data_IF_782054358830
#
_entry.id   IF_782054358830
#
_cell.length_a   1.000
_cell.length_b   1.000
_cell.length_c   1.000
_cell.angle_alpha   90.00
_cell.angle_beta   90.00
_cell.angle_gamma   90.00
#
_symmetry.space_group_name_H-M   'P 1'
#
loop_
_entity.id
_entity.type
_entity.pdbx_description
1 polymer ?
#
# COMPACT_ATOMS: atom_id res chain seq x y z
N UNK A 1 9.09 -7.88 -31.86
CA UNK A 1 8.60 -8.79 -30.74
C UNK A 1 7.88 -8.12 -30.19
N UNK A 2 6.53 -8.64 -29.85
CA UNK A 2 4.95 -7.92 -28.66
C UNK A 2 5.17 -7.34 -27.70
N UNK A 3 5.75 -6.59 -27.01
CA UNK A 3 5.34 -5.95 -25.83
C UNK A 3 4.79 -7.14 -24.60
N UNK A 4 3.52 -7.25 -25.06
CA UNK A 4 2.81 -8.10 -24.28
C UNK A 4 3.52 -9.51 -23.63
N UNK A 5 4.83 -10.18 -24.39
CA UNK A 5 5.21 -11.36 -23.49
C UNK A 5 6.17 -11.15 -22.68
N UNK A 6 6.69 -9.93 -22.58
CA UNK A 6 7.44 -9.30 -21.91
C UNK A 6 6.67 -9.22 -20.52
N UNK A 7 5.83 -8.53 -20.32
CA UNK A 7 4.49 -8.23 -19.48
C UNK A 7 3.91 -9.35 -18.62
N UNK A 8 3.59 -10.50 -19.71
CA UNK A 8 3.25 -11.88 -19.24
C UNK A 8 4.16 -12.83 -18.30
N UNK A 9 5.98 -12.19 -19.06
CA UNK A 9 6.59 -12.69 -18.02
C UNK A 9 7.40 -12.12 -16.82
N UNK A 10 6.98 -10.84 -16.72
CA UNK A 10 6.97 -10.33 -15.35
C UNK A 10 5.95 -10.39 -14.40
N UNK A 11 4.69 -10.55 -14.91
CA UNK A 11 4.25 -11.31 -13.98
C UNK A 11 3.88 -12.34 -13.80
N UNK A 12 3.76 -13.24 -14.39
CA UNK A 12 4.26 -14.94 -14.57
C UNK A 12 5.54 -14.43 -13.58
N UNK A 13 6.55 -13.88 -13.60
CA UNK A 13 7.25 -13.86 -13.07
C UNK A 13 7.76 -13.59 -11.52
N UNK A 14 6.53 -12.83 -11.21
CA UNK A 14 6.05 -12.38 -9.81
C UNK A 14 5.62 -13.27 -9.24
N UNK A 15 4.30 -13.86 -9.92
CA UNK A 15 3.77 -14.71 -9.14
C UNK A 15 4.34 -16.16 -9.11
N UNK A 16 5.47 -16.25 -10.21
CA UNK A 16 6.63 -17.81 -10.31
C UNK A 16 7.29 -17.47 -8.98
N UNK A 17 8.04 -16.30 -8.56
CA UNK A 17 8.79 -15.83 -7.12
C UNK A 17 7.89 -16.05 -6.38
N UNK A 18 6.87 -15.16 -6.54
CA UNK A 18 5.71 -15.76 -4.99
C UNK A 18 5.65 -17.00 -4.72
N UNK A 19 5.54 -18.11 -5.69
CA UNK A 19 5.03 -19.58 -5.50
C UNK A 19 6.56 -20.05 -5.79
N UNK A 20 7.67 -19.91 -6.05
CA UNK A 20 9.27 -20.25 -5.62
C UNK A 20 9.55 -19.93 -4.20
N UNK A 21 8.84 -19.17 -3.09
CA UNK A 21 8.97 -19.28 -1.74
C UNK A 21 8.32 -20.08 -1.19
N UNK A 22 7.83 -21.22 -1.64
CA UNK A 22 6.82 -22.23 -1.24
C UNK A 22 7.87 -23.33 -0.93
N UNK A 23 8.58 -23.39 0.48
CA UNK A 23 9.27 -23.81 1.50
C UNK A 23 8.52 -25.45 1.13
N UNK A 24 8.96 -25.73 0.71
CA UNK A 24 8.02 -27.61 0.36
C UNK A 24 8.38 -27.47 2.04
N UNK A 25 6.68 -28.11 2.39
CA UNK A 25 6.63 -28.65 3.52
C UNK A 25 7.48 -29.87 3.73
N UNK A 26 8.58 -29.87 5.03
CA UNK A 26 8.96 -30.76 5.59
C UNK A 26 8.17 -32.17 5.68
N UNK A 27 8.68 -33.10 5.29
CA UNK A 27 7.15 -34.50 5.89
C UNK A 27 7.31 -34.70 7.11
N UNK A 28 6.14 -34.50 7.41
CA UNK A 28 6.07 -34.45 8.60
C UNK A 28 5.94 -36.13 9.15
N UNK A 29 7.38 -35.78 10.12
CA UNK A 29 7.62 -37.26 10.67
C UNK A 29 6.44 -37.73 11.88
N UNK A 30 5.97 -39.16 11.93
CA UNK A 30 5.01 -39.32 12.46
C UNK A 30 5.32 -40.28 13.36
N UNK A 31 5.88 -39.76 14.96
CA UNK A 31 6.45 -40.29 16.20
C UNK A 31 5.04 -41.32 16.36
N UNK A 32 5.49 -42.06 16.87
CA UNK A 32 4.09 -43.36 16.45
C UNK A 32 4.19 -43.71 18.41
N UNK A 33 2.99 -43.20 19.15
CA UNK A 33 3.29 -43.32 20.16
C UNK A 33 2.52 -44.31 21.18
N UNK A 34 2.63 -45.59 20.86
CA UNK A 34 2.51 -47.30 21.56
C UNK A 34 2.21 -46.26 22.88
N UNK A 35 1.79 -47.21 23.89
CA UNK A 35 1.46 -47.35 25.16
C UNK A 35 2.88 -46.82 26.29
N UNK A 36 3.89 -46.73 25.32
CA UNK A 36 4.77 -45.91 26.14
C UNK A 36 4.38 -44.56 25.83
N UNK A 37 4.27 -43.41 26.96
CA UNK A 37 4.49 -41.51 26.45
C UNK A 37 5.28 -41.43 25.80
N UNK A 38 5.64 -40.91 25.14
CA UNK A 38 6.62 -40.29 24.47
C UNK A 38 7.41 -39.58 25.58
N UNK A 39 8.96 -39.92 25.71
CA UNK A 39 9.50 -39.62 26.74
C UNK A 39 9.99 -38.30 25.95
N UNK A 40 10.61 -37.46 26.96
CA UNK A 40 10.93 -35.59 26.74
C UNK A 40 12.27 -36.09 25.63
N UNK A 41 13.10 -37.20 25.94
CA UNK A 41 14.50 -37.51 25.48
C UNK A 41 14.29 -37.85 23.89
N UNK A 42 13.05 -38.46 23.06
CA UNK A 42 12.80 -38.82 21.97
C UNK A 42 12.19 -37.73 21.69
N UNK A 43 11.36 -36.76 21.70
CA UNK A 43 11.07 -35.72 21.29
C UNK A 43 12.10 -34.62 20.95
N UNK A 44 13.10 -34.49 21.58
CA UNK A 44 14.44 -33.93 21.55
C UNK A 44 15.18 -34.29 20.08
N UNK A 45 15.33 -35.45 20.42
CA UNK A 45 16.54 -36.61 19.33
C UNK A 45 15.62 -36.57 18.29
N UNK A 46 14.26 -36.50 17.63
CA UNK A 46 13.55 -35.99 16.85
C UNK A 46 14.09 -34.61 16.04
N UNK A 47 14.46 -33.89 17.40
CA UNK A 47 14.28 -32.04 16.75
C UNK A 47 15.76 -31.81 16.65
N UNK A 48 16.63 -32.47 17.45
CA UNK A 48 18.00 -32.40 16.81
C UNK A 48 18.48 -33.05 15.77
N UNK A 49 17.90 -34.31 15.23
CA UNK A 49 18.54 -34.89 14.04
C UNK A 49 17.26 -34.56 12.55
N UNK A 50 16.04 -33.66 12.73
CA UNK A 50 15.62 -32.76 12.21
C UNK A 50 14.95 -31.60 12.57
N UNK A 51 15.91 -30.29 12.75
CA UNK A 51 14.98 -29.14 13.24
C UNK A 51 14.02 -28.65 12.54
N UNK A 52 13.61 -29.16 11.17
CA UNK A 52 12.60 -28.72 10.52
C UNK A 52 11.71 -29.68 10.39
N UNK A 53 11.14 -30.74 11.61
CA UNK A 53 10.44 -31.58 11.74
C UNK A 53 9.06 -31.05 12.45
N UNK A 54 7.75 -31.15 11.36
CA UNK A 54 6.82 -30.82 12.01
C UNK A 54 6.57 -31.97 13.44
N UNK A 55 6.04 -31.81 14.72
CA UNK A 55 5.95 -33.16 15.23
C UNK A 55 4.41 -33.49 15.24
N UNK A 56 3.92 -33.95 15.28
CA UNK A 56 2.45 -34.30 15.90
C UNK A 56 2.63 -35.75 16.80
N UNK A 57 1.60 -35.69 17.73
CA UNK A 57 0.97 -36.30 18.80
C UNK A 57 -0.09 -37.54 18.15
N UNK A 58 -1.02 -37.69 19.30
CA UNK A 58 -2.85 -38.38 18.71
C UNK A 58 -3.38 -38.12 19.92
N UNK A 59 -4.81 -37.60 19.46
CA UNK A 59 -5.94 -37.16 19.81
C UNK A 59 -6.90 -37.84 19.26
N UNK A 60 -7.82 -37.81 20.60
CA UNK A 60 -9.21 -38.76 20.50
C UNK A 60 -10.31 -37.90 19.56
N UNK A 61 -9.57 -36.34 19.97
CA UNK A 61 -11.17 -35.01 19.35
C UNK A 61 -10.82 -35.16 17.77
N UNK A 62 -12.15 -34.87 17.49
CA UNK A 62 -12.28 -34.31 16.11
C UNK A 62 -11.54 -33.49 15.26
N UNK A 63 -10.89 -32.15 16.50
CA UNK A 63 -9.78 -31.58 15.62
C UNK A 63 -8.80 -31.79 15.96
N UNK A 64 -8.12 -32.36 14.93
CA UNK A 64 -6.81 -33.04 14.51
C UNK A 64 -5.73 -32.25 14.64
N UNK A 65 -5.78 -31.19 14.65
CA UNK A 65 -5.10 -29.78 14.26
C UNK A 65 -4.32 -29.50 15.89
N UNK A 66 -5.15 -30.68 16.87
CA UNK A 66 -4.35 -30.48 18.16
C UNK A 66 -3.62 -31.01 18.47
N UNK A 67 -3.54 -32.30 17.41
CA UNK A 67 -2.40 -32.93 17.30
C UNK A 67 -1.18 -32.46 17.27
N UNK A 68 -0.92 -30.98 16.48
CA UNK A 68 0.39 -30.76 16.61
C UNK A 68 0.90 -30.18 18.02
N UNK A 69 2.39 -30.82 18.00
CA UNK A 69 2.89 -30.65 19.29
C UNK A 69 3.70 -29.35 18.70
N UNK A 70 4.86 -29.00 17.62
CA UNK A 70 5.85 -28.20 17.46
C UNK A 70 5.48 -28.08 15.52
N UNK A 71 5.99 -26.62 15.44
CA UNK A 71 5.84 -26.23 13.54
C UNK A 71 6.90 -25.49 13.53
N UNK A 72 8.06 -25.51 13.08
CA UNK A 72 9.06 -25.19 12.81
C UNK A 72 9.38 -23.85 11.75
N UNK A 73 7.93 -24.26 11.18
CA UNK A 73 7.49 -22.50 10.19
C UNK A 73 7.11 -21.59 11.40
N UNK A 74 6.67 -21.81 12.57
CA UNK A 74 6.54 -20.70 13.29
C UNK A 74 7.42 -20.22 13.95
N UNK A 75 9.15 -20.76 14.01
CA UNK A 75 10.05 -20.08 14.04
C UNK A 75 10.97 -19.03 13.01
N UNK A 76 10.27 -19.38 11.99
CA UNK A 76 10.48 -18.73 10.81
C UNK A 76 9.79 -17.42 10.78
N UNK A 77 8.63 -17.63 11.10
CA UNK A 77 7.28 -16.73 11.15
C UNK A 77 7.86 -15.79 11.75
N UNK A 78 8.23 -16.07 13.67
CA UNK A 78 8.68 -15.30 14.35
C UNK A 78 9.95 -14.30 13.77
N UNK A 79 10.86 -15.24 13.34
CA UNK A 79 12.33 -14.52 12.82
C UNK A 79 11.66 -13.46 11.57
N UNK A 80 11.11 -13.62 10.76
CA UNK A 80 10.32 -12.74 10.10
C UNK A 80 9.72 -11.68 10.99
N UNK A 81 8.71 -11.48 11.31
CA UNK A 81 8.08 -10.63 12.31
C UNK A 81 8.67 -9.79 13.06
N UNK A 82 9.71 -10.58 13.42
CA UNK A 82 10.55 -9.77 14.51
C UNK A 82 11.89 -9.36 14.16
N UNK A 83 12.31 -9.62 13.09
CA UNK A 83 13.47 -9.46 12.66
C UNK A 83 13.09 -8.62 10.87
N UNK A 84 13.28 -9.17 9.80
CA UNK A 84 13.03 -9.07 8.43
C UNK A 84 12.08 -7.90 8.37
N UNK A 85 10.72 -8.04 8.96
CA UNK A 85 9.63 -7.57 8.46
C UNK A 85 9.60 -5.59 9.25
N UNK A 86 10.27 -5.79 10.63
CA UNK A 86 11.01 -4.49 10.87
C UNK A 86 12.11 -3.88 10.22
N UNK A 87 12.91 -4.32 9.76
CA UNK A 87 14.15 -4.18 8.98
C UNK A 87 13.06 -3.57 7.50
N UNK A 88 12.21 -4.40 6.88
CA UNK A 88 11.81 -3.78 5.69
C UNK A 88 10.70 -2.45 6.06
N UNK A 89 10.04 -2.80 7.08
CA UNK A 89 9.61 -1.36 7.38
C UNK A 89 10.64 -0.41 7.97
N UNK A 90 11.18 -0.32 8.43
CA UNK A 90 12.36 0.88 8.94
C UNK A 90 12.66 1.71 7.42
N UNK A 91 13.11 0.99 6.75
CA UNK A 91 14.00 1.18 5.51
C UNK A 91 13.02 1.71 4.77
N UNK A 92 11.76 1.36 4.60
CA UNK A 92 10.58 1.97 3.37
C UNK A 92 10.06 3.12 4.30
N UNK A 93 10.23 3.26 5.28
CA UNK A 93 9.47 4.16 6.06
C UNK A 93 10.09 5.54 6.13
N UNK A 94 11.12 4.86 6.87
CA UNK A 94 12.51 6.30 6.95
C UNK A 94 13.12 6.66 6.26
N UNK A 95 13.51 5.71 4.77
CA UNK A 95 14.08 5.38 3.93
C UNK A 95 12.85 6.48 2.82
N UNK A 96 11.90 6.59 3.23
CA UNK A 96 11.08 7.38 1.57
C UNK A 96 11.44 8.88 2.39
N UNK A 97 10.83 8.79 4.31
CA UNK A 97 11.21 10.64 4.70
C UNK A 97 12.38 11.21 4.70
N UNK A 98 13.22 10.48 4.09
CA UNK A 98 14.43 10.73 4.17
C UNK A 98 14.96 11.24 2.66
N UNK A 99 14.16 10.14 1.49
CA UNK A 99 14.13 10.90 0.38
C UNK A 99 13.44 12.19 0.02
N UNK A 100 12.40 12.04 0.68
CA UNK A 100 11.40 13.63 0.52
C UNK A 100 11.97 14.17 1.28
N UNK A 101 12.36 14.06 2.26
CA UNK A 101 13.51 15.54 2.93
C UNK A 101 14.76 15.91 1.89
N UNK A 102 15.25 15.30 1.71
CA UNK A 102 15.97 15.63 0.80
C UNK A 102 15.77 16.21 -0.56
N UNK A 103 14.75 15.26 -1.12
CA UNK A 103 14.11 16.34 -2.40
C UNK A 103 13.59 17.61 -1.92
N UNK A 104 12.74 17.66 -1.07
CA UNK A 104 12.45 19.09 -0.63
C UNK A 104 13.65 20.34 -0.19
N UNK A 105 14.93 19.75 0.13
CA UNK A 105 15.90 20.41 0.58
C UNK A 105 16.71 20.81 -0.98
N UNK A 106 16.51 20.35 -1.56
CA UNK A 106 17.42 19.95 -2.86
C UNK A 106 16.25 21.06 -4.37
N UNK A 107 15.49 20.51 -4.01
CA UNK A 107 14.13 21.05 -5.13
C UNK A 107 13.81 22.10 -4.93
N UNK A 108 12.89 21.85 -3.23
CA UNK A 108 12.43 22.89 -2.93
C UNK A 108 10.52 22.96 -3.25
N UNK A 109 9.74 23.88 -2.86
CA UNK A 109 8.46 23.64 -3.23
C UNK A 109 8.45 23.91 -5.07
N UNK A 110 7.55 23.04 -4.99
CA UNK A 110 7.09 23.26 -6.69
C UNK A 110 6.08 24.66 -6.89
N UNK A 111 6.38 25.51 -7.57
CA UNK A 111 5.58 27.26 -7.89
C UNK A 111 4.62 26.83 -8.68
N UNK A 112 3.89 27.78 -8.78
CA UNK A 112 3.20 28.21 -10.16
C UNK A 112 4.27 29.30 -10.91
N UNK A 113 4.81 28.96 -11.88
CA UNK A 113 5.61 29.75 -12.60
C UNK A 113 5.16 30.95 -12.81
N UNK A 114 4.30 31.04 -13.49
CA UNK A 114 3.18 32.26 -14.34
C UNK A 114 2.63 33.28 -13.19
N UNK A 115 2.65 32.79 -11.61
CA UNK A 115 1.84 32.77 -10.15
C UNK A 115 0.26 32.34 -10.68
N UNK A 116 -0.33 32.85 -9.43
CA UNK A 116 -1.54 32.57 -9.18
C UNK A 116 -2.77 33.55 -10.20
N UNK A 117 -3.34 32.80 -10.99
CA UNK A 117 -4.24 33.53 -12.35
C UNK A 117 -5.31 34.39 -11.26
N UNK A 118 -5.85 33.77 -10.21
CA UNK A 118 -6.80 34.23 -9.49
C UNK A 118 -8.40 33.61 -10.10
N UNK A 119 -8.12 32.96 -11.59
CA UNK A 119 -9.70 32.49 -11.50
C UNK A 119 -9.59 30.95 -11.41
N UNK A 120 -10.19 30.04 -10.82
CA UNK A 120 -10.26 28.89 -10.88
C UNK A 120 -11.17 27.90 -11.67
N UNK A 121 -10.50 26.73 -11.73
CA UNK A 121 -11.73 25.44 -12.37
C UNK A 121 -11.71 24.50 -11.61
N UNK A 122 -12.90 23.83 -11.82
CA UNK A 122 -13.70 22.52 -10.73
C UNK A 122 -12.72 21.37 -11.45
N UNK A 123 -11.50 21.25 -10.82
CA UNK A 123 -11.07 19.49 -11.55
C UNK A 123 -11.80 18.38 -10.67
N UNK A 124 -12.22 18.35 -9.43
CA UNK A 124 -12.62 17.35 -8.93
C UNK A 124 -14.06 17.62 -7.88
N UNK A 125 -15.13 16.93 -8.37
CA UNK A 125 -16.53 17.19 -8.08
C UNK A 125 -16.84 16.66 -6.50
N UNK A 126 -17.50 17.12 -5.96
CA UNK A 126 -17.60 16.67 -4.09
C UNK A 126 -18.22 15.37 -4.21
N UNK A 127 -18.13 14.74 -4.74
CA UNK A 127 -18.24 12.78 -4.79
C UNK A 127 -16.92 12.40 -4.95
N UNK A 128 -16.36 12.73 -5.79
CA UNK A 128 -14.55 12.62 -5.89
C UNK A 128 -13.72 12.89 -4.96
N UNK A 129 -13.98 14.02 -4.22
CA UNK A 129 -13.39 14.54 -3.08
C UNK A 129 -13.92 13.64 -1.83
N UNK A 130 -15.46 13.11 -1.36
CA UNK A 130 -15.71 12.37 -0.75
C UNK A 130 -15.26 11.17 -0.93
N UNK A 131 -14.93 11.11 -1.96
CA UNK A 131 -14.37 8.68 -2.28
C UNK A 131 -12.95 8.87 -1.90
N UNK A 132 -12.24 10.59 -1.98
CA UNK A 132 -11.41 10.58 -1.59
C UNK A 132 -10.86 10.51 -0.40
N UNK A 133 -11.89 11.03 0.45
CA UNK A 133 -10.99 11.63 1.96
C UNK A 133 -11.51 10.48 2.55
N UNK A 134 -12.45 9.99 2.26
CA UNK A 134 -12.99 8.31 3.19
C UNK A 134 -11.95 7.22 2.94
N UNK A 135 -11.28 7.48 1.84
CA UNK A 135 -10.02 6.49 1.80
C UNK A 135 -9.08 6.82 2.15
N UNK A 136 -8.42 8.00 1.88
CA UNK A 136 -7.28 8.67 2.63
C UNK A 136 -7.68 8.48 4.24
N UNK A 137 -8.29 8.98 4.97
CA UNK A 137 -8.53 8.88 6.21
C UNK A 137 -8.78 7.91 7.08
N UNK A 138 -9.18 6.94 5.95
CA UNK A 138 -9.10 5.49 6.78
C UNK A 138 -7.74 4.73 6.52
N UNK A 139 -6.96 5.00 5.46
CA UNK A 139 -5.48 4.65 5.05
C UNK A 139 -4.95 5.10 6.38
N UNK A 140 -4.83 6.18 6.62
CA UNK A 140 -4.44 6.82 7.85
C UNK A 140 -4.21 6.40 8.86
N UNK A 141 -5.80 5.65 9.39
CA UNK A 141 -5.76 4.99 10.76
C UNK A 141 -5.41 3.85 10.62
N UNK A 142 -5.77 3.04 9.56
CA UNK A 142 -5.22 1.87 9.10
C UNK A 142 -3.39 1.38 9.19
N UNK A 143 -2.99 2.34 8.24
CA UNK A 143 -1.36 2.04 8.25
C UNK A 143 -0.57 2.77 9.86
N UNK A 144 -1.10 3.65 10.58
CA UNK A 144 -1.05 4.15 11.97
C UNK A 144 -1.22 2.40 13.05
N UNK A 145 -2.37 1.91 13.03
CA UNK A 145 -2.93 0.68 13.57
C UNK A 145 -1.60 -0.35 12.80
N UNK A 146 -1.34 -0.55 11.78
CA UNK A 146 -0.55 -1.24 11.53
C UNK A 146 1.17 -0.70 12.26
N UNK A 147 1.34 0.01 11.68
CA UNK A 147 2.84 0.63 12.09
C UNK A 147 2.84 0.23 13.95
N UNK A 148 2.03 0.63 14.49
CA UNK A 148 1.17 -0.36 15.89
C UNK A 148 2.17 -1.95 15.98
N UNK A 149 1.54 -2.21 14.93
CA UNK A 149 1.88 -4.16 15.28
C UNK A 149 3.07 -4.28 14.86
N UNK A 150 4.02 -3.63 13.86
CA UNK A 150 5.18 -3.72 13.74
C UNK A 150 6.37 -3.17 14.51
N UNK A 151 5.96 -1.84 15.18
CA UNK A 151 6.65 -1.33 15.91
C UNK A 151 6.53 -1.01 17.36
N UNK A 152 5.36 -0.68 17.54
CA UNK A 152 4.52 -0.52 18.69
C UNK A 152 5.23 -0.95 20.07
N UNK A 153 5.56 -1.94 20.07
CA UNK A 153 5.74 -2.53 21.36
C UNK A 153 7.33 -2.17 21.22
N UNK A 154 8.43 -2.23 20.27
CA UNK A 154 9.99 -1.77 20.31
C UNK A 154 9.88 -0.05 20.52
N UNK A 155 9.07 0.59 20.18
CA UNK A 155 8.88 1.85 20.24
C UNK A 155 8.27 2.87 21.15
N UNK A 156 6.78 2.64 21.29
CA UNK A 156 5.41 2.88 21.83
C UNK A 156 5.50 2.04 23.63
N UNK A 157 5.91 1.33 23.37
CA UNK A 157 5.43 0.06 24.69
C UNK A 157 6.58 1.35 26.25
N UNK A 158 7.51 1.21 25.81
CA UNK A 158 8.84 1.99 26.34
C UNK A 158 8.50 3.43 27.27
N UNK A 159 8.17 4.21 26.03
CA UNK A 159 7.81 5.39 26.22
C UNK A 159 6.49 5.57 27.06
N UNK A 160 5.08 5.01 27.07
CA UNK A 160 3.83 5.32 27.40
C UNK A 160 3.45 4.11 28.34
N UNK A 161 4.59 3.31 28.49
CA UNK A 161 4.13 1.98 29.67
C UNK A 161 2.85 1.31 29.13
N UNK A 162 2.35 0.09 30.01
CA UNK A 162 2.16 -1.19 29.44
C UNK A 162 0.40 -0.97 29.40
N UNK A 163 0.13 -0.05 30.47
CA UNK A 163 -1.14 -0.03 30.51
C UNK A 163 -1.64 1.00 29.50
N UNK A 164 -1.39 1.76 28.82
CA UNK A 164 -1.27 2.87 27.90
C UNK A 164 -1.32 2.47 26.45
N UNK A 165 0.11 1.71 26.27
CA UNK A 165 0.03 0.88 25.50
C UNK A 165 -1.04 -0.16 24.98
N UNK A 166 -1.52 -0.88 25.98
CA UNK A 166 -2.58 -1.97 26.19
C UNK A 166 -3.90 -1.13 25.40
N UNK A 167 -4.35 -0.03 26.07
CA UNK A 167 -5.52 0.52 25.66
C UNK A 167 -5.53 0.87 24.20
N UNK A 168 -4.08 2.06 23.75
CA UNK A 168 -4.14 2.13 22.54
C UNK A 168 -4.13 0.95 21.38
N UNK A 169 -3.64 -0.12 21.73
CA UNK A 169 -3.12 -0.93 20.95
C UNK A 169 -5.01 -2.05 20.61
N UNK A 170 -6.00 -2.07 21.61
CA UNK A 170 -6.82 -2.42 21.38
C UNK A 170 -7.86 -1.35 20.63
N UNK A 171 -7.72 -0.34 21.11
CA UNK A 171 -8.03 0.60 20.20
C UNK A 171 -8.00 0.98 18.29
N UNK A 172 -6.55 0.57 18.65
CA UNK A 172 -5.94 -0.06 17.22
C UNK A 172 -6.47 -0.57 16.53
N UNK A 173 -6.61 -2.24 17.29
CA UNK A 173 -7.35 -2.88 16.53
C UNK A 173 -8.40 -2.94 16.01
N UNK A 174 -9.25 -2.37 16.70
CA UNK A 174 -10.98 -2.09 16.32
C UNK A 174 -11.32 -1.15 15.40
N UNK A 175 -10.34 -0.29 15.37
CA UNK A 175 -10.48 0.73 14.46
C UNK A 175 -9.55 0.41 12.94
N UNK A 176 -8.69 -0.52 13.20
CA UNK A 176 -7.99 -1.29 12.17
C UNK A 176 -9.01 -1.97 11.23
N UNK A 177 -10.12 -2.98 12.47
CA UNK A 177 -10.96 -3.83 11.65
C UNK A 177 -12.22 -3.61 11.10
N UNK A 178 -12.53 -2.38 11.52
CA UNK A 178 -13.91 -2.01 10.98
C UNK A 178 -13.40 -0.87 10.11
N UNK A 179 -12.55 0.08 9.97
CA UNK A 179 -12.69 1.06 9.18
C UNK A 179 -11.54 0.35 7.58
N UNK A 180 -10.96 -1.07 7.99
CA UNK A 180 -11.15 -1.92 6.96
C UNK A 180 -11.77 -2.18 5.52
N UNK A 181 -13.21 -1.59 5.94
CA UNK A 181 -14.83 -1.94 5.41
C UNK A 181 -15.41 -0.86 4.67
N UNK A 182 -14.68 0.66 5.27
CA UNK A 182 -15.32 1.77 4.45
C UNK A 182 -13.62 1.98 3.46
N UNK A 183 -12.75 1.36 3.90
CA UNK A 183 -11.47 1.56 2.93
C UNK A 183 -11.74 0.71 1.94
N UNK A 184 -11.88 -0.50 1.59
CA UNK A 184 -12.39 -1.45 0.29
C UNK A 184 -13.53 -0.61 -0.33
N UNK A 185 -14.75 -0.39 0.47
CA UNK A 185 -15.61 0.77 -0.49
C UNK A 185 -15.36 1.59 -1.07
N UNK A 186 -14.19 2.58 -0.49
CA UNK A 186 -13.21 3.90 -1.04
C UNK A 186 -12.58 3.38 -2.37
N UNK A 187 -11.09 2.58 -2.30
CA UNK A 187 -11.00 1.87 -3.25
C UNK A 187 -11.21 1.06 -4.22
N UNK A 188 -12.80 0.28 -4.13
CA UNK A 188 -13.47 0.16 -5.08
C UNK A 188 -14.45 1.20 -6.07
N UNK A 189 -15.06 2.27 -5.60
CA UNK A 189 -15.30 3.28 -5.84
C UNK A 189 -14.17 4.21 -7.36
N UNK A 190 -12.80 4.00 -6.15
CA UNK A 190 -11.88 4.98 -7.20
C UNK A 190 -11.97 4.52 -8.07
N UNK A 191 -11.94 2.46 -8.33
CA UNK A 191 -11.61 2.15 -9.39
C UNK A 191 -12.73 2.97 -10.59
N UNK A 192 -13.64 2.28 -10.07
CA UNK A 192 -14.81 2.52 -10.63
C UNK A 192 -15.20 4.14 -11.37
N UNK A 193 -14.73 4.85 -10.79
CA UNK A 193 -14.85 6.47 -10.83
C UNK A 193 -13.97 7.01 -12.19
N UNK A 194 -12.69 6.58 -11.79
CA UNK A 194 -11.37 7.41 -11.98
C UNK A 194 -10.50 6.27 -13.45
N UNK A 195 -11.36 5.16 -13.26
CA UNK A 195 -9.94 4.35 -14.41
C UNK A 195 -10.32 4.61 -15.33
N UNK A 196 -11.36 5.75 -16.13
CA UNK A 196 -11.41 5.85 -17.52
C UNK A 196 -10.35 6.53 -17.72
N UNK A 197 -9.80 7.29 -16.41
CA UNK A 197 -9.20 8.84 -16.75
C UNK A 197 -7.50 8.30 -16.35
N UNK A 198 -7.22 7.46 -16.23
CA UNK A 198 -6.05 6.68 -15.81
C UNK A 198 -5.54 5.65 -16.15
N UNK A 199 -6.05 5.34 -17.56
CA UNK A 199 -5.30 4.06 -18.37
C UNK A 199 -4.08 4.88 -19.01
N UNK A 200 -3.32 3.89 -19.15
CA UNK A 200 -1.52 4.23 -19.48
C UNK A 200 -1.88 4.49 -20.89
N UNK A 201 -1.22 5.19 -20.87
CA UNK A 201 -0.77 5.90 -22.44
C UNK A 201 0.90 5.90 -22.91
N UNK A 202 1.20 6.18 -24.06
CA UNK A 202 2.31 6.80 -24.66
C UNK A 202 2.65 7.72 -24.44
N UNK A 203 1.86 8.73 -24.26
CA UNK A 203 1.79 10.19 -23.56
C UNK A 203 2.67 9.82 -22.03
N UNK A 204 2.15 9.21 -21.21
CA UNK A 204 2.53 9.12 -19.88
C UNK A 204 3.79 8.64 -19.82
N UNK A 205 4.39 7.54 -21.03
CA UNK A 205 5.91 6.85 -21.06
C UNK A 205 6.92 8.48 -21.08
N UNK A 206 6.32 8.58 -21.84
CA UNK A 206 6.98 10.38 -22.30
C UNK A 206 7.30 10.71 -20.98
N UNK A 207 6.32 11.38 -20.82
CA UNK A 207 6.26 12.19 -19.29
C UNK A 207 6.75 11.38 -18.51
N UNK A 208 7.30 10.21 -18.56
CA UNK A 208 8.06 9.20 -17.08
C UNK A 208 9.41 9.36 -17.37
N UNK A 209 9.84 9.58 -18.80
CA UNK A 209 11.02 9.72 -19.79
C UNK A 209 11.20 10.94 -19.68
N UNK A 210 10.35 12.04 -19.50
CA UNK A 210 11.10 12.75 -19.16
C UNK A 210 11.89 13.65 -17.41
N UNK A 211 11.34 12.69 -16.67
CA UNK A 211 11.30 12.58 -15.35
C UNK A 211 10.49 14.01 -14.71
N UNK A 212 8.89 13.58 -15.30
CA UNK A 212 7.66 13.73 -15.00
C UNK A 212 7.70 15.53 -14.61
N UNK A 213 8.67 16.64 -15.34
CA UNK A 213 8.54 17.37 -14.49
C UNK A 213 9.01 17.83 -13.54
N UNK A 214 10.00 16.70 -12.49
CA UNK A 214 10.40 16.74 -11.70
C UNK A 214 11.94 17.04 -11.38
N UNK A 215 13.00 16.88 -12.72
CA UNK A 215 14.03 16.66 -13.08
C UNK A 215 14.35 17.58 -13.78
N UNK A 216 14.62 18.72 -13.96
CA UNK A 216 15.43 19.82 -14.91
C UNK A 216 14.76 21.36 -14.96
N UNK A 217 14.73 22.16 -15.36
CA UNK A 217 14.39 23.33 -15.81
C UNK A 217 12.86 23.29 -16.74
N UNK A 218 12.39 22.51 -17.36
CA UNK A 218 11.34 22.46 -18.27
C UNK A 218 10.33 21.85 -17.77
N UNK A 219 8.91 22.12 -18.32
CA UNK A 219 7.76 22.41 -17.82
C UNK A 219 7.61 20.73 -18.34
N UNK A 220 6.68 19.98 -17.53
CA UNK A 220 6.71 18.86 -17.54
C UNK A 220 5.56 18.46 -19.06
N UNK A 221 5.93 17.10 -19.79
CA UNK A 221 4.91 17.16 -20.90
C UNK A 221 3.61 17.21 -21.03
N UNK A 222 3.02 17.61 -21.56
CA UNK A 222 1.11 17.63 -21.35
C UNK A 222 0.72 17.11 -21.12
N UNK A 223 0.02 17.18 -19.73
CA UNK A 223 -0.64 15.63 -19.54
C UNK A 223 -2.37 15.87 -19.02
N UNK A 224 -3.10 15.20 -19.58
CA UNK A 224 -4.53 14.98 -19.21
C UNK A 224 -5.01 15.65 -17.73
N UNK A 225 -6.33 14.66 -18.07
CA UNK A 225 -6.76 14.88 -16.02
C UNK A 225 -5.92 14.32 -15.00
N UNK A 226 -5.95 13.67 -15.45
CA UNK A 226 -3.94 12.45 -14.58
C UNK A 226 -2.65 12.54 -15.38
N UNK A 227 -1.53 13.24 -14.72
CA UNK A 227 -0.13 12.92 -14.81
C UNK A 227 0.49 11.18 -14.77
N UNK A 228 1.42 11.12 -16.04
CA UNK A 228 1.95 10.11 -15.58
C UNK A 228 2.04 9.37 -13.93
N UNK A 229 2.73 10.22 -13.10
CA UNK A 229 2.87 9.57 -11.73
C UNK A 229 1.65 9.50 -10.98
N UNK A 230 0.66 10.46 -11.21
CA UNK A 230 -0.72 9.83 -10.48
C UNK A 230 -1.17 9.17 -11.45
N UNK A 231 -0.95 8.79 -12.35
CA UNK A 231 -1.44 7.34 -13.02
C UNK A 231 -0.66 6.28 -11.93
N UNK A 232 0.21 6.37 -11.72
CA UNK A 232 1.50 5.21 -11.22
C UNK A 232 0.38 4.99 -9.61
N UNK A 233 -0.11 6.22 -9.04
CA UNK A 233 -0.33 5.99 -7.92
C UNK A 233 -1.47 5.70 -7.82
N UNK A 234 -2.19 5.59 -8.70
CA UNK A 234 -4.09 5.43 -9.05
C UNK A 234 -3.79 3.82 -8.91
N UNK A 235 -3.02 3.36 -9.84
CA UNK A 235 -2.72 2.04 -9.94
C UNK A 235 -2.09 1.12 -8.57
N UNK A 236 -1.00 1.86 -7.69
CA UNK A 236 -0.49 1.71 -6.24
C UNK A 236 -1.60 1.20 -5.28
N UNK A 237 -2.85 2.39 -5.61
CA UNK A 237 -3.64 2.18 -4.45
C UNK A 237 -4.16 1.40 -4.77
N UNK A 238 -5.04 1.39 -5.96
CA UNK A 238 -5.86 -0.13 -6.42
C UNK A 238 -5.72 -1.57 -6.57
N UNK A 239 -4.52 -1.94 -7.11
CA UNK A 239 -3.77 -2.94 -7.01
C UNK A 239 -3.11 -3.24 -5.24
N UNK A 240 -2.77 -2.09 -4.64
CA UNK A 240 -2.20 -2.67 -3.29
C UNK A 240 -3.30 -2.60 -2.49
N UNK A 241 -3.78 -1.58 -2.63
CA UNK A 241 -5.38 -1.75 -1.55
C UNK A 241 -6.27 -2.77 -1.96
N UNK A 242 -6.27 -3.37 -3.18
CA UNK A 242 -6.90 -5.14 -3.39
C UNK A 242 -6.20 -5.94 -2.60
N UNK A 243 -4.66 -5.76 -2.91
CA UNK A 243 -3.65 -7.34 -2.25
C UNK A 243 -3.85 -6.89 -0.39
N UNK A 244 -3.75 -5.50 0.37
CA UNK A 244 -4.62 -5.22 1.56
C UNK A 244 -5.78 -5.99 1.98
N UNK A 245 -6.83 -5.63 1.28
CA UNK A 245 -7.92 -6.19 1.00
C UNK A 245 -8.27 -7.63 1.70
N UNK A 246 -7.58 -7.95 0.44
CA UNK A 246 -8.10 -9.80 0.24
C UNK A 246 -7.29 -10.66 1.66
N UNK A 247 -5.26 -10.29 1.54
CA UNK A 247 -5.00 -10.24 2.71
C UNK A 247 -5.65 -10.36 4.24
N UNK A 248 -6.62 -9.29 4.41
CA UNK A 248 -7.47 -8.43 5.94
C UNK A 248 -7.95 -9.15 5.90
N UNK A 249 -9.42 -9.81 4.63
CA UNK A 249 -10.09 -10.05 5.09
C UNK A 249 -9.82 -12.49 5.66
N UNK A 250 -8.27 -12.28 4.99
CA UNK A 250 -8.03 -14.32 5.33
C UNK A 250 -7.88 -13.81 6.50
N UNK A 251 -6.80 -12.81 7.24
CA UNK A 251 -6.83 -12.61 8.74
C UNK A 251 -7.85 -12.55 9.65
N UNK A 252 -8.57 -11.70 8.97
CA UNK A 252 -10.00 -11.20 9.80
C UNK A 252 -10.57 -12.20 10.35
N UNK A 253 -11.02 -13.77 8.80
CA UNK A 253 -11.65 -15.32 8.78
C UNK A 253 -10.34 -15.92 8.90
N UNK A 254 -10.14 -16.49 10.44
CA UNK A 254 -9.14 -17.87 10.47
C UNK A 254 -9.75 -18.89 9.42
N UNK A 255 -11.24 -19.07 9.91
CA UNK A 255 -11.94 -20.47 8.40
C UNK A 255 -11.60 -20.52 7.74
N UNK A 256 -11.12 -19.37 7.12
CA UNK A 256 -11.03 -19.29 5.16
C UNK A 256 -9.57 -19.45 5.08
N UNK A 257 -9.02 -18.85 6.00
CA UNK A 257 -7.76 -19.04 5.56
C UNK A 257 -6.82 -20.14 4.66
N UNK A 258 -7.25 -21.20 5.34
CA UNK A 258 -6.83 -22.36 5.13
C UNK A 258 -5.45 -23.23 6.51
N UNK A 259 -5.79 -22.31 7.60
CA UNK A 259 -5.16 -22.63 8.39
C UNK A 259 -4.10 -22.07 9.05
N UNK A 260 -3.37 -22.58 10.24
CA UNK A 260 -2.08 -21.81 10.43
C UNK A 260 -0.83 -21.02 9.59
N UNK A 261 -0.82 -22.03 8.77
CA UNK A 261 0.50 -22.21 7.53
C UNK A 261 0.33 -20.61 7.11
N UNK A 262 -1.60 -20.82 6.63
CA UNK A 262 -1.71 -19.90 5.57
C UNK A 262 -1.93 -17.99 6.36
N UNK A 263 -2.45 -18.57 7.42
CA UNK A 263 -2.33 -17.23 8.19
C UNK A 263 -1.04 -16.57 8.34
N UNK A 264 -0.01 -17.34 8.65
CA UNK A 264 1.35 -17.02 8.39
C UNK A 264 1.61 -16.26 6.97
N UNK A 265 1.71 -16.86 5.85
CA UNK A 265 1.85 -16.54 4.99
C UNK A 265 0.86 -15.04 4.73
N UNK A 266 -0.57 -14.94 4.78
CA UNK A 266 -0.71 -13.65 4.53
C UNK A 266 -0.83 -12.58 5.54
N UNK A 267 -0.22 -12.69 7.09
CA UNK A 267 0.60 -12.22 7.41
C UNK A 267 1.69 -11.11 7.29
N UNK A 268 2.74 -12.29 6.62
CA UNK A 268 3.97 -11.63 5.74
C UNK A 268 3.54 -10.64 4.33
N UNK A 269 2.34 -11.05 3.85
CA UNK A 269 2.24 -10.43 2.93
C UNK A 269 1.01 -9.14 2.92
N UNK A 270 0.58 -9.47 4.06
CA UNK A 270 -0.34 -8.07 4.46
C UNK A 270 0.57 -6.83 4.71
N UNK A 271 1.46 -7.29 5.74
CA UNK A 271 3.00 -7.05 6.72
C UNK A 271 3.60 -5.71 5.10
N UNK A 272 3.92 -6.68 4.25
CA UNK A 272 5.47 -6.21 3.26
C UNK A 272 4.21 -5.17 2.52
N UNK A 273 2.77 -5.72 1.96
CA UNK A 273 2.09 -4.71 1.29
C UNK A 273 1.77 -3.08 1.77
N UNK A 274 1.66 -3.50 3.10
CA UNK A 274 0.76 -2.01 3.87
C UNK A 274 2.28 -1.11 4.45
N UNK A 275 3.63 -1.76 4.63
CA UNK A 275 4.81 -0.97 4.47
C UNK A 275 5.08 -0.85 3.40
N UNK A 276 5.36 -0.80 2.04
CA UNK A 276 5.42 -0.69 0.85
C UNK A 276 4.30 0.59 0.24
N UNK A 277 3.29 0.38 0.49
CA UNK A 277 1.79 1.64 0.44
C UNK A 277 2.23 2.38 1.32
N UNK A 278 2.44 2.48 2.57
CA UNK A 278 2.92 3.32 3.52
C UNK A 278 3.48 4.19 2.45
N UNK A 279 4.78 4.19 2.35
CA UNK A 279 5.76 4.44 1.17
C UNK A 279 5.63 5.31 0.58
N UNK A 280 4.86 4.59 -0.23
CA UNK A 280 3.90 5.35 -1.45
C UNK A 280 3.23 6.55 -1.01
N UNK A 281 2.52 6.36 -0.24
CA UNK A 281 1.62 7.09 0.31
C UNK A 281 2.02 8.48 0.91
N UNK A 282 3.36 8.60 1.32
CA UNK A 282 3.93 9.15 1.85
C UNK A 282 4.42 10.45 0.80
N UNK A 283 5.05 9.24 -0.06
CA UNK A 283 5.27 10.35 -1.25
C UNK A 283 4.22 11.26 -1.93
N UNK A 284 3.03 10.18 -2.19
CA UNK A 284 1.52 10.84 -2.62
C UNK A 284 1.07 12.18 -1.59
N UNK A 285 0.85 12.00 -0.38
CA UNK A 285 0.94 12.95 0.61
C UNK A 285 1.32 14.39 0.27
N UNK A 286 2.90 14.22 0.14
CA UNK A 286 4.07 15.22 0.12
C UNK A 286 3.20 16.38 -1.15
N UNK A 287 3.52 15.77 -2.44
CA UNK A 287 3.21 15.96 -3.54
C UNK A 287 1.94 16.92 -3.51
N UNK A 288 1.06 16.10 -3.00
CA UNK A 288 -0.58 16.84 -3.01
C UNK A 288 -0.37 17.86 -1.85
N UNK A 289 0.68 17.80 -1.17
CA UNK A 289 0.29 19.00 0.03
C UNK A 289 1.68 20.27 -0.05
N UNK A 290 2.83 19.61 0.51
CA UNK A 290 3.67 20.51 0.46
C UNK A 290 4.59 20.79 -0.60
N UNK A 291 4.83 20.06 -1.28
CA UNK A 291 5.80 19.35 -2.32
C UNK A 291 5.20 20.58 -3.86
N UNK A 292 4.15 20.63 -3.87
CA UNK A 292 3.49 21.22 -4.80
C UNK A 292 2.87 22.59 -4.49
N UNK A 293 2.26 23.76 -5.36
CA UNK A 293 1.40 24.88 -4.82
C UNK A 293 0.66 24.49 -5.88
N UNK A 294 -0.56 24.77 -4.88
CA UNK A 294 -2.01 24.86 -5.13
C UNK A 294 -2.20 23.28 -5.46
N UNK A 295 -1.95 22.50 -5.13
CA UNK A 295 -2.24 21.00 -5.49
C UNK A 295 -3.25 20.48 -4.42
N UNK A 296 -3.11 20.98 -2.95
CA UNK A 296 -3.99 20.84 -2.08
C UNK A 296 -5.71 21.44 -2.37
N UNK A 297 -5.73 22.04 -3.24
CA UNK A 297 -7.00 23.06 -3.00
C UNK A 297 -7.62 21.91 -4.13
N UNK A 298 -7.24 21.12 -4.84
CA UNK A 298 -7.71 20.13 -5.98
C UNK A 298 -8.66 19.00 -4.98
N UNK A 299 -8.35 18.63 -3.66
CA UNK A 299 -8.78 17.98 -3.04
C UNK A 299 -9.69 18.49 -1.48
N UNK A 300 -9.35 19.56 -1.50
CA UNK A 300 -9.87 20.97 -0.43
C UNK A 300 -11.48 21.55 -1.06
N UNK A 301 -11.05 21.82 -1.97
CA UNK A 301 -12.66 22.70 -2.43
C UNK A 301 -12.94 22.50 -3.62
N UNK A 302 -11.95 21.33 -4.60
CA UNK A 302 -12.23 20.79 -5.82
C UNK A 302 -11.87 21.44 -7.02
N UNK A 303 -11.38 22.56 -6.46
CA UNK A 303 -11.46 23.89 -7.64
C UNK A 303 -9.37 24.00 -7.47
N UNK A 304 -9.22 24.70 -9.15
CA UNK A 304 -7.41 24.57 -8.97
C UNK A 304 -7.30 25.55 -9.88
N UNK A 305 -6.23 26.41 -9.64
CA UNK A 305 -5.96 27.96 -10.38
C UNK A 305 -5.69 27.53 -11.79
N UNK A 306 -6.11 28.30 -12.40
CA UNK A 306 -6.08 28.39 -14.09
C UNK A 306 -4.91 28.07 -14.69
N UNK A 307 -3.81 28.66 -13.93
CA UNK A 307 -2.59 28.53 -14.80
C UNK A 307 -1.55 27.71 -13.98
N UNK A 308 -2.39 26.87 -13.00
CA UNK A 308 -1.64 25.78 -12.24
C UNK A 308 -2.45 24.71 -13.05
N UNK A 309 -3.72 24.75 -13.74
CA UNK A 309 -3.72 23.38 -14.46
C UNK A 309 -3.38 23.63 -15.67
N UNK A 310 -2.76 24.92 -15.67
CA UNK A 310 -2.13 24.94 -17.47
C UNK A 310 -0.91 23.95 -17.75
N UNK A 311 -0.22 24.56 -16.60
CA UNK A 311 1.23 24.27 -16.29
C UNK A 311 1.32 22.92 -16.04
N UNK A 312 0.35 22.24 -15.50
CA UNK A 312 0.46 20.69 -15.05
C UNK A 312 -0.46 19.87 -15.71
N UNK A 313 -1.48 20.23 -16.46
CA UNK A 313 -2.32 19.54 -17.08
C UNK A 313 -3.16 20.11 -18.65
N UNK A 314 -2.21 21.21 -19.36
CA UNK A 314 -2.46 21.45 -20.70
C UNK A 314 -3.52 20.99 -21.12
N UNK A 315 -3.57 19.77 -21.23
CA UNK A 315 -4.48 19.54 -22.33
C UNK A 315 -5.21 18.87 -21.41
N UNK A 316 -5.98 18.48 -20.23
CA UNK A 316 -7.05 18.54 -19.64
C UNK A 316 -7.51 19.93 -19.73
N UNK A 317 -7.07 21.12 -19.66
CA UNK A 317 -7.51 22.74 -19.79
C UNK A 317 -8.07 23.26 -20.94
N UNK A 318 -7.70 22.35 -22.42
CA UNK A 318 -8.14 22.20 -23.50
C UNK A 318 -9.37 21.62 -23.72
N UNK A 319 -9.65 20.65 -23.41
CA UNK A 319 -11.00 19.81 -23.57
C UNK A 319 -11.58 20.58 -22.79
N UNK A 320 -11.61 21.41 -21.41
CA UNK A 320 -12.51 21.91 -20.59
C UNK A 320 -12.69 23.44 -21.24
N UNK A 321 -11.89 23.95 -21.86
CA UNK A 321 -12.72 25.09 -22.78
C UNK A 321 -13.53 24.84 -23.32
N UNK A 322 -12.84 23.36 -24.43
CA UNK A 322 -13.58 23.41 -25.46
C UNK A 322 -15.06 22.47 -25.24
N UNK A 323 -15.29 22.07 -23.70
CA UNK A 323 -16.38 21.95 -23.36
C UNK A 323 -17.24 23.24 -23.27
N UNK A 324 -17.03 24.15 -23.13
CA UNK A 324 -17.33 25.12 -22.37
C UNK A 324 -17.17 25.15 -20.91
N UNK A 325 -16.58 24.69 -19.93
CA UNK A 325 -16.38 24.25 -18.59
C UNK A 325 -15.66 25.10 -17.50
N UNK A 326 -14.30 26.03 -19.28
CA UNK A 326 -13.39 26.53 -18.58
C UNK A 326 -13.45 27.69 -18.92
N UNK A 327 -12.80 29.38 -18.61
CA UNK A 327 -13.05 30.26 -19.17
C UNK A 327 -12.37 29.93 -20.14
N UNK A 328 -11.94 30.22 -21.23
CA UNK A 328 -12.00 30.36 -22.80
C UNK A 328 -10.94 31.91 -23.01
N UNK A 329 -10.01 32.05 -23.70
CA UNK A 329 -9.79 33.22 -24.03
C UNK A 329 -10.89 34.08 -24.31
N UNK A 330 -11.39 34.83 -24.02
CA UNK A 330 -12.68 35.85 -24.51
C UNK A 330 -11.91 36.27 -25.67
N UNK A 331 -12.32 35.69 -26.96
CA UNK A 331 -11.78 36.83 -28.05
C UNK A 331 -12.10 38.01 -27.68
N UNK A 332 -11.73 38.94 -27.14
CA UNK A 332 -12.28 40.07 -26.52
C UNK A 332 -12.96 40.59 -28.46
N UNK A 333 -13.57 40.91 -28.99
CA UNK A 333 -14.18 41.57 -30.51
C UNK A 333 -13.35 42.75 -30.04
N UNK A 334 -12.60 43.04 -31.18
CA UNK A 334 -11.88 44.54 -31.09
C UNK A 334 -13.47 45.43 -31.84
N UNK A 335 -13.28 46.04 -30.82
CA UNK A 335 -14.12 47.91 -30.93
C UNK A 335 -12.79 48.51 -31.84
#
# INVERSE_FOLDING_TARGET
>A
MPLGAHLRFLFSGLLLALALAVAAPAGAQQVNPTANSVREQQFLEVLKGNPSAELRGRVSIPDTRAATLERPAGRDWRSFHQGTMTRIGAVAVLGMLVILLAFYLFRGRIRIEAGPSGQTITRFNAFERFMHWLTAGCFIILALSGLNVTFGKALLLPLIGPQAFTNLSVAAKWSHNFLAWPFMLGVALMFLVWIKDNIPNLGDLRWLAAGGGLIGKGHAPPARRFNGGQKVIFWAVVLGGAALSVSGVYLLYPSFSGGVLDMQFWNMVHGIVAVLMIAVMLAHIYIGSIGMEGAFDAMGSGEVDLNWAKEHHALWVAEEVEKGRAPGARLQPAE
#
